data_IF_376247626876
#
_entry.id   IF_376247626876
#
_cell.length_a   1.000
_cell.length_b   1.000
_cell.length_c   1.000
_cell.angle_alpha   90.00
_cell.angle_beta   90.00
_cell.angle_gamma   90.00
#
_symmetry.space_group_name_H-M   'P 1'
#
loop_
_entity.id
_entity.type
_entity.pdbx_description
1 polymer ?
#
# COMPACT_ATOMS: atom_id res chain seq x y z
N UNK A 1 40.89 -0.12 36.80
CA UNK A 1 40.32 -0.07 37.93
C UNK A 1 39.01 1.74 37.73
N UNK A 2 38.39 1.78 37.17
CA UNK A 2 37.63 3.42 37.57
C UNK A 2 36.39 3.17 36.66
N UNK A 3 35.69 1.37 36.65
CA UNK A 3 34.41 1.53 36.00
C UNK A 3 32.96 1.64 37.32
N UNK A 4 33.86 2.45 38.73
CA UNK A 4 33.06 2.02 39.27
C UNK A 4 32.20 3.46 39.75
N UNK A 5 33.00 4.91 38.65
CA UNK A 5 32.55 6.28 38.84
C UNK A 5 31.55 6.74 38.32
N UNK A 6 30.89 5.66 37.04
CA UNK A 6 29.87 6.21 35.91
C UNK A 6 28.69 5.89 36.67
N UNK A 7 28.38 4.51 36.89
CA UNK A 7 26.97 4.15 37.84
C UNK A 7 26.55 5.02 38.62
N UNK A 8 27.59 5.68 39.32
CA UNK A 8 26.64 6.50 40.23
C UNK A 8 26.11 7.77 40.18
N UNK A 9 26.50 7.80 39.06
CA UNK A 9 25.68 9.20 38.40
C UNK A 9 24.39 9.26 37.65
N UNK A 10 24.04 7.72 37.30
CA UNK A 10 22.83 7.37 36.58
C UNK A 10 21.59 7.50 37.49
N UNK A 11 22.43 7.14 39.01
CA UNK A 11 21.29 6.25 40.02
C UNK A 11 20.55 7.79 40.84
N UNK A 12 20.88 8.90 40.96
CA UNK A 12 20.40 10.15 41.54
C UNK A 12 19.64 10.94 40.56
N UNK A 13 18.83 10.65 39.44
CA UNK A 13 18.34 11.48 38.95
C UNK A 13 16.56 11.00 38.47
N UNK A 14 17.24 10.06 39.34
CA UNK A 14 15.26 9.04 39.15
C UNK A 14 14.39 9.13 40.72
N UNK A 15 14.59 10.10 41.53
CA UNK A 15 14.07 9.94 42.69
C UNK A 15 13.55 11.28 43.53
N UNK A 16 12.59 11.88 42.50
CA UNK A 16 11.69 13.09 43.22
C UNK A 16 10.57 13.62 42.33
N UNK A 17 9.48 12.87 42.26
CA UNK A 17 8.17 13.75 42.26
C UNK A 17 7.09 12.75 42.48
N UNK A 18 6.63 12.38 43.65
CA UNK A 18 5.63 11.26 44.31
C UNK A 18 5.04 12.46 45.28
N UNK A 19 4.26 13.08 45.29
CA UNK A 19 3.46 13.04 45.72
C UNK A 19 2.39 14.56 46.17
N UNK A 20 1.10 14.18 46.16
CA UNK A 20 -0.65 15.39 46.82
C UNK A 20 -0.79 16.39 46.31
N UNK A 21 -1.63 16.78 45.69
CA UNK A 21 -2.53 17.01 46.64
C UNK A 21 -4.24 16.70 46.34
N UNK A 22 -4.91 16.85 47.31
CA UNK A 22 -6.44 15.94 47.35
C UNK A 22 -7.12 17.09 47.66
N UNK A 23 -8.57 17.19 46.68
CA UNK A 23 -9.71 17.64 47.18
C UNK A 23 -9.85 19.09 46.45
N UNK A 24 -10.76 19.13 46.11
CA UNK A 24 -12.32 19.68 45.94
C UNK A 24 -13.39 19.42 44.96
N UNK A 25 -14.72 18.36 46.02
CA UNK A 25 -15.75 18.28 45.58
C UNK A 25 -16.54 18.84 44.87
N UNK A 26 -17.22 19.09 44.24
CA UNK A 26 -18.79 19.40 43.66
C UNK A 26 -19.57 18.69 42.91
N UNK A 27 -20.59 18.58 43.62
CA UNK A 27 -21.93 17.71 42.91
C UNK A 27 -22.76 19.10 42.20
N UNK A 28 -23.65 18.31 41.27
CA UNK A 28 -24.72 18.13 40.73
C UNK A 28 -25.11 17.36 40.04
N UNK A 29 -26.35 16.94 40.20
CA UNK A 29 -27.18 16.42 39.64
C UNK A 29 -27.61 15.45 38.22
N UNK A 30 -27.34 13.58 38.68
CA UNK A 30 -28.37 13.19 37.96
C UNK A 30 -29.47 13.74 37.65
N UNK A 31 -30.00 14.03 36.36
CA UNK A 31 -31.21 13.51 35.75
C UNK A 31 -30.76 12.48 35.02
N UNK A 32 -31.86 11.69 35.59
CA UNK A 32 -31.69 10.09 34.63
C UNK A 32 -32.80 10.48 33.55
N UNK A 33 -32.60 10.23 32.29
CA UNK A 33 -33.24 9.44 31.32
C UNK A 33 -33.06 8.66 30.93
N UNK A 34 -33.17 6.93 30.50
CA UNK A 34 -32.90 6.56 29.46
C UNK A 34 -32.88 6.19 28.32
N UNK A 35 -31.85 5.98 27.75
CA UNK A 35 -32.14 5.58 26.24
C UNK A 35 -30.51 5.10 25.87
N UNK A 36 -31.32 3.60 25.52
CA UNK A 36 -29.91 2.79 24.90
C UNK A 36 -29.84 3.11 23.47
N UNK A 37 -28.16 3.32 23.14
CA UNK A 37 -28.30 3.36 22.22
C UNK A 37 -28.26 4.47 20.73
N UNK A 38 -26.42 5.09 21.03
CA UNK A 38 -25.75 5.46 19.40
C UNK A 38 -24.46 5.70 20.53
N UNK A 39 -23.41 4.97 20.16
CA UNK A 39 -22.10 5.98 20.27
C UNK A 39 -21.71 6.45 19.05
N UNK A 40 -21.77 7.70 19.40
CA UNK A 40 -21.46 8.60 17.99
C UNK A 40 -20.27 8.70 17.69
N UNK A 41 -19.03 7.66 17.39
CA UNK A 41 -18.34 8.20 17.03
C UNK A 41 -18.09 9.25 16.41
N UNK A 42 -16.90 9.98 16.55
CA UNK A 42 -16.64 10.87 15.45
C UNK A 42 -16.18 10.42 14.37
N UNK A 43 -16.87 10.56 13.10
CA UNK A 43 -15.99 9.89 11.92
C UNK A 43 -15.53 11.51 11.15
N UNK A 44 -14.54 11.72 11.83
CA UNK A 44 -13.37 12.69 11.15
C UNK A 44 -12.55 11.84 10.63
N UNK A 45 -13.36 11.30 9.46
CA UNK A 45 -12.20 11.07 8.48
C UNK A 45 -11.61 11.91 7.14
N UNK A 46 -11.23 12.78 8.13
CA UNK A 46 -10.35 13.80 6.93
C UNK A 46 -9.28 12.61 6.44
N UNK A 47 -9.69 11.87 5.23
CA UNK A 47 -9.10 11.43 3.76
C UNK A 47 -7.83 12.28 3.78
N UNK A 48 -6.70 11.67 4.48
CA UNK A 48 -5.61 12.47 3.84
C UNK A 48 -5.21 11.63 2.98
N UNK A 49 -5.46 12.50 1.77
CA UNK A 49 -4.82 12.30 0.14
C UNK A 49 -3.08 12.11 1.10
N UNK A 50 -3.11 10.34 0.96
CA UNK A 50 -1.94 10.13 1.25
C UNK A 50 -1.20 10.43 0.18
N UNK A 51 0.34 11.67 -0.11
CA UNK A 51 1.00 11.65 -1.27
C UNK A 51 1.24 10.46 -2.09
N UNK A 52 0.35 10.13 -3.05
CA UNK A 52 0.89 8.60 -3.86
C UNK A 52 2.01 8.27 -4.51
N UNK A 53 3.14 7.50 -3.28
CA UNK A 53 4.48 7.34 -3.30
C UNK A 53 4.99 6.85 -4.94
N UNK A 54 5.14 7.57 -5.51
CA UNK A 54 5.68 7.10 -7.41
C UNK A 54 6.33 5.84 -6.74
N UNK A 55 6.38 4.53 -7.46
CA UNK A 55 6.60 3.02 -7.17
C UNK A 55 8.15 3.07 -7.88
N UNK A 56 9.16 2.59 -6.96
CA UNK A 56 10.83 2.64 -6.86
C UNK A 56 11.39 2.05 -8.53
N UNK A 57 11.00 1.18 -9.19
CA UNK A 57 11.18 0.63 -10.22
C UNK A 57 9.97 0.29 -11.23
N UNK A 58 10.26 0.42 -12.06
CA UNK A 58 9.67 -0.32 -13.83
C UNK A 58 8.82 -1.29 -13.24
N UNK A 59 9.79 -2.70 -13.16
CA UNK A 59 9.16 -3.94 -12.98
C UNK A 59 10.15 -4.38 -12.25
N UNK A 60 9.77 -5.43 -11.93
CA UNK A 60 10.95 -6.13 -10.28
C UNK A 60 9.82 -7.88 -11.04
N UNK A 61 11.21 -8.72 -10.99
CA UNK A 61 11.19 -10.08 -11.15
C UNK A 61 10.84 -10.74 -9.70
N UNK A 62 11.88 -10.38 -8.62
CA UNK A 62 12.25 -11.16 -7.49
C UNK A 62 11.69 -9.92 -6.66
N UNK A 63 10.05 -9.86 -6.30
CA UNK A 63 9.45 -8.69 -5.36
C UNK A 63 9.17 -9.60 -4.09
N UNK A 64 9.92 -9.00 -3.18
CA UNK A 64 9.52 -9.42 -1.61
C UNK A 64 8.28 -8.52 -0.87
N UNK A 65 7.30 -8.97 -0.82
CA UNK A 65 5.98 -8.26 -0.45
C UNK A 65 4.92 -9.19 0.80
N UNK A 66 4.61 -8.16 1.60
CA UNK A 66 3.56 -8.82 2.85
C UNK A 66 2.37 -9.11 2.34
N UNK A 67 1.71 -10.29 2.87
CA UNK A 67 0.06 -10.58 2.70
C UNK A 67 -0.43 -9.48 3.02
N UNK A 68 -0.71 -8.19 2.89
CA UNK A 68 -1.50 -6.98 3.29
C UNK A 68 -1.87 -6.41 1.60
N UNK A 69 -2.91 -5.90 1.66
CA UNK A 69 -3.67 -5.10 0.44
C UNK A 69 -3.80 -3.98 1.08
N UNK A 70 -2.96 -2.84 0.55
CA UNK A 70 -1.97 -2.88 -0.68
C UNK A 70 -1.09 -3.70 0.16
N UNK A 71 0.12 -4.37 -0.52
CA UNK A 71 1.34 -4.80 0.36
C UNK A 71 2.46 -3.77 0.41
N UNK A 72 3.14 -4.28 1.82
CA UNK A 72 4.27 -3.19 1.46
C UNK A 72 5.59 -4.30 1.13
N UNK A 73 5.89 -3.73 -0.18
CA UNK A 73 7.02 -4.68 -1.54
C UNK A 73 8.53 -3.87 -1.34
N UNK A 74 9.45 -5.07 -1.37
CA UNK A 74 10.33 -4.31 -1.57
C UNK A 74 11.22 -5.36 -2.87
N UNK A 75 11.99 -4.62 -4.03
CA UNK A 75 12.58 -5.50 -5.19
C UNK A 75 13.57 -5.72 -4.71
N UNK A 76 13.99 -7.22 -5.01
CA UNK A 76 15.53 -8.04 -4.93
C UNK A 76 16.33 -7.86 -5.93
N UNK A 77 15.81 -7.14 -7.37
CA UNK A 77 16.46 -7.35 -8.19
C UNK A 77 17.71 -6.03 -8.28
N UNK A 78 19.12 -7.44 -8.74
CA UNK A 78 20.16 -7.04 -8.98
C UNK A 78 20.38 -6.28 -10.17
N UNK A 79 20.79 -4.88 -9.95
CA UNK A 79 20.86 -3.73 -11.39
C UNK A 79 22.26 -3.07 -10.80
N UNK A 80 22.71 -3.05 -12.47
CA UNK A 80 23.94 -2.11 -12.54
C UNK A 80 23.40 -0.55 -11.63
N UNK A 81 22.84 -0.29 -11.77
CA UNK A 81 22.01 1.46 -10.97
C UNK A 81 20.80 1.73 -11.29
N UNK A 82 20.17 1.61 -9.87
CA UNK A 82 19.22 2.26 -9.42
C UNK A 82 18.78 3.28 -10.30
N UNK A 83 16.88 2.81 -10.36
CA UNK A 83 16.07 4.25 -11.09
C UNK A 83 16.15 5.61 -9.97
N UNK A 84 15.90 6.40 -10.61
CA UNK A 84 15.99 7.74 -9.82
C UNK A 84 14.64 7.84 -8.43
N UNK A 85 14.04 6.79 -8.81
CA UNK A 85 12.61 6.73 -8.21
C UNK A 85 13.10 6.05 -7.08
N UNK A 86 14.11 5.63 -7.02
CA UNK A 86 14.45 4.38 -5.37
C UNK A 86 15.07 5.35 -4.47
N UNK A 87 14.80 5.86 -3.34
CA UNK A 87 15.43 6.82 -2.64
C UNK A 87 16.41 5.46 -1.64
N UNK A 88 16.68 4.57 -1.76
CA UNK A 88 17.13 3.42 -0.90
C UNK A 88 18.30 2.48 -1.47
N UNK A 89 19.47 3.03 -2.49
CA UNK A 89 20.07 2.49 -3.83
C UNK A 89 21.58 1.98 -2.77
N UNK A 90 21.39 0.21 -2.83
CA UNK A 90 22.74 -0.33 -1.58
C UNK A 90 23.12 -1.16 -2.65
N UNK A 91 24.43 -1.79 -2.22
CA UNK A 91 25.54 -2.67 -2.81
C UNK A 91 24.71 -4.05 -2.55
N UNK A 92 24.52 -4.82 -3.51
CA UNK A 92 23.83 -6.16 -2.92
C UNK A 92 24.62 -7.30 -2.20
N UNK A 93 24.24 -8.06 -1.21
CA UNK A 93 25.37 -8.20 -0.57
C UNK A 93 25.95 -9.75 -1.04
N UNK A 94 25.36 -10.06 -2.03
CA UNK A 94 25.97 -11.20 -2.55
C UNK A 94 26.93 -10.76 -4.04
N UNK A 95 26.94 -9.51 -4.19
CA UNK A 95 27.55 -9.36 -5.30
C UNK A 95 28.03 -7.36 -5.38
N UNK A 96 28.83 -6.88 -4.41
CA UNK A 96 28.98 -5.61 -4.81
C UNK A 96 28.79 -4.63 -5.57
N UNK A 97 29.59 -5.44 -6.69
CA UNK A 97 29.34 -4.59 -7.93
C UNK A 97 28.13 -4.00 -8.20
N UNK A 98 27.28 -4.91 -7.93
CA UNK A 98 25.52 -4.98 -7.95
C UNK A 98 24.46 -4.21 -7.41
N UNK A 99 23.62 -3.54 -7.57
CA UNK A 99 23.05 -2.93 -6.62
C UNK A 99 21.16 -3.23 -6.40
N UNK A 100 21.10 -3.32 -5.23
CA UNK A 100 19.34 -3.35 -4.95
C UNK A 100 18.67 -2.17 -4.58
N UNK A 101 17.70 -2.02 -5.07
CA UNK A 101 16.85 -1.11 -4.29
C UNK A 101 16.35 -1.24 -2.90
N UNK A 102 16.42 -0.95 -2.29
CA UNK A 102 16.20 -1.31 -0.29
C UNK A 102 15.64 -0.29 0.14
N UNK A 103 14.04 0.20 -0.77
CA UNK A 103 13.37 1.10 -0.23
C UNK A 103 11.94 -0.13 -0.41
N UNK A 104 11.46 0.27 1.11
CA UNK A 104 10.26 -0.15 0.56
C UNK A 104 9.02 0.78 0.35
N UNK A 105 8.08 0.00 -0.41
CA UNK A 105 7.31 0.32 -1.48
C UNK A 105 5.87 0.14 -0.95
N UNK A 106 4.66 1.09 -0.73
CA UNK A 106 3.30 0.34 0.03
C UNK A 106 2.45 0.82 -1.41
N UNK A 107 2.51 -0.73 -2.27
CA UNK A 107 1.66 -0.82 -3.11
C UNK A 107 2.26 -1.99 -3.87
N UNK A 108 1.46 -2.21 -5.24
CA UNK A 108 1.58 -3.69 -5.94
C UNK A 108 3.23 -3.51 -6.79
N UNK A 109 4.03 -4.44 -6.99
CA UNK A 109 5.50 -4.49 -7.21
C UNK A 109 5.21 -3.64 -8.78
N UNK A 110 3.90 -4.33 -9.37
CA UNK A 110 4.48 -4.16 -11.10
C UNK A 110 4.44 -5.24 -11.51
N UNK A 111 4.98 -5.39 -13.00
CA UNK A 111 5.07 -6.41 -13.58
C UNK A 111 6.69 -7.21 -13.26
N UNK A 112 6.65 -8.13 -13.63
CA UNK A 112 7.93 -8.85 -14.09
C UNK A 112 8.72 -7.94 -15.30
N UNK A 113 10.28 -8.14 -15.08
CA UNK A 113 10.76 -7.52 -16.00
C UNK A 113 10.89 -8.61 -17.35
N UNK A 114 11.04 -9.65 -16.92
CA UNK A 114 10.96 -10.67 -18.25
C UNK A 114 9.57 -10.70 -19.26
N UNK A 115 8.61 -10.34 -18.47
CA UNK A 115 7.28 -9.85 -19.24
C UNK A 115 7.49 -8.09 -19.57
N UNK A 116 8.04 -7.40 -19.19
CA UNK A 116 8.52 -6.15 -19.15
C UNK A 116 9.09 -6.24 -20.89
N UNK A 117 10.28 -6.61 -20.41
CA UNK A 117 11.23 -6.47 -22.02
C UNK A 117 10.09 -7.47 -23.28
N UNK A 118 9.64 -8.34 -22.73
CA UNK A 118 8.75 -8.86 -23.86
C UNK A 118 7.55 -7.90 -24.36
N UNK A 119 7.08 -7.24 -23.30
CA UNK A 119 5.87 -6.11 -24.30
C UNK A 119 6.98 -4.85 -24.59
N UNK A 120 7.54 -4.59 -24.67
CA UNK A 120 8.52 -4.00 -25.95
C UNK A 120 8.27 -4.49 -27.41
N UNK A 121 8.51 -5.71 -27.16
CA UNK A 121 8.89 -6.67 -28.49
C UNK A 121 8.11 -7.27 -29.33
N UNK A 122 6.59 -7.39 -28.43
CA UNK A 122 5.69 -8.07 -28.89
C UNK A 122 4.46 -7.56 -28.38
N UNK A 123 4.08 -7.17 -30.01
CA UNK A 123 2.46 -7.07 -30.37
C UNK A 123 1.94 -8.84 -29.95
N UNK A 124 1.12 -8.98 -29.31
CA UNK A 124 0.30 -9.65 -28.32
C UNK A 124 1.34 -11.15 -29.14
N UNK A 125 2.03 -11.65 -27.88
CA UNK A 125 1.84 -13.12 -27.61
C UNK A 125 0.97 -13.91 -26.92
N UNK A 126 0.43 -14.75 -28.12
CA UNK A 126 -0.60 -15.52 -27.40
C UNK A 126 -0.22 -16.52 -26.49
N UNK A 127 -0.80 -16.24 -24.90
CA UNK A 127 -0.61 -17.25 -24.21
C UNK A 127 -1.01 -16.53 -22.54
N UNK A 128 -0.86 -15.39 -22.92
CA UNK A 128 -1.09 -14.50 -21.27
C UNK A 128 -2.93 -13.97 -21.44
N UNK A 129 -3.71 -14.41 -20.53
CA UNK A 129 -4.92 -13.60 -20.44
C UNK A 129 -4.68 -12.12 -20.43
N UNK A 130 -5.20 -11.33 -21.01
CA UNK A 130 -5.09 -9.86 -21.48
C UNK A 130 -5.72 -9.44 -20.35
N UNK A 131 -5.34 -8.19 -19.17
CA UNK A 131 -6.05 -7.68 -18.15
C UNK A 131 -7.14 -7.22 -18.35
N UNK A 132 -8.50 -7.39 -17.81
CA UNK A 132 -9.43 -6.55 -18.72
C UNK A 132 -9.58 -5.49 -18.24
N UNK A 133 -8.53 -4.59 -17.46
CA UNK A 133 -8.20 -3.25 -17.61
C UNK A 133 -7.16 -2.95 -17.85
N UNK A 134 -6.89 -1.28 -18.33
CA UNK A 134 -5.39 -0.58 -18.24
C UNK A 134 -5.19 -0.26 -16.89
N UNK A 135 -5.46 0.12 -15.76
CA UNK A 135 -5.23 0.33 -14.74
C UNK A 135 -6.52 0.42 -13.79
N UNK A 136 -5.98 0.26 -12.41
CA UNK A 136 -7.18 0.03 -11.24
C UNK A 136 -6.68 0.82 -10.00
N UNK A 137 -7.56 1.63 -9.75
CA UNK A 137 -8.16 2.01 -8.27
C UNK A 137 -8.32 1.91 -7.10
N UNK A 138 -9.11 0.76 -7.73
CA UNK A 138 -10.19 0.10 -6.25
C UNK A 138 -9.99 -1.85 -7.03
N UNK A 139 -8.97 -2.17 -6.68
CA UNK A 139 -8.86 -3.80 -7.08
C UNK A 139 -9.16 -4.60 -5.61
N UNK A 140 -10.62 -5.05 -6.24
CA UNK A 140 -10.58 -6.31 -5.31
C UNK A 140 -9.72 -7.84 -5.67
N UNK A 141 -9.42 -8.54 -4.75
CA UNK A 141 -8.43 -9.39 -4.88
C UNK A 141 -8.01 -10.28 -3.78
N UNK A 142 -7.78 -11.77 -4.57
CA UNK A 142 -7.52 -13.18 -3.03
C UNK A 142 -6.39 -12.53 -2.46
N UNK A 143 -5.82 -13.62 -1.33
CA UNK A 143 -4.51 -13.43 -0.88
C UNK A 143 -3.45 -14.38 -1.48
N UNK A 144 -3.84 -15.05 -2.54
CA UNK A 144 -3.04 -15.78 -3.08
C UNK A 144 -1.92 -14.88 -4.05
N UNK A 145 -0.90 -15.89 -4.04
CA UNK A 145 0.13 -15.44 -5.15
C UNK A 145 0.34 -16.15 -6.49
N UNK A 146 0.25 -15.87 -7.55
CA UNK A 146 -0.32 -14.92 -7.76
C UNK A 146 -1.73 -14.58 -7.18
N UNK A 147 -2.88 -13.41 -7.50
CA UNK A 147 -3.90 -13.26 -6.74
C UNK A 147 -4.67 -13.30 -8.44
N UNK A 148 -6.13 -13.66 -7.45
CA UNK A 148 -7.59 -13.37 -8.69
C UNK A 148 -8.10 -12.35 -7.91
N UNK A 149 -7.99 -11.02 -9.10
CA UNK A 149 -8.62 -9.65 -8.72
C UNK A 149 -9.69 -9.63 -9.38
N UNK A 150 -10.20 -8.75 -9.78
CA UNK A 150 -11.72 -7.68 -10.29
C UNK A 150 -11.27 -5.87 -9.73
N UNK A 151 -11.08 -5.50 -11.13
CA UNK A 151 -11.69 -4.27 -10.90
C UNK A 151 -13.11 -3.63 -10.43
N UNK A 152 -13.35 -2.33 -9.58
CA UNK A 152 -14.29 -2.13 -9.32
C UNK A 152 -14.25 -0.67 -9.50
N UNK A 153 -13.46 0.03 -9.77
CA UNK A 153 -13.02 1.20 -11.15
C UNK A 153 -13.94 1.47 -11.82
N UNK A 154 -15.21 2.28 -11.48
CA UNK A 154 -16.56 3.05 -12.27
C UNK A 154 -15.95 3.89 -13.17
N UNK A 155 -15.84 3.20 -14.33
CA UNK A 155 -15.35 4.17 -16.01
C UNK A 155 -16.49 4.51 -16.69
N UNK A 156 -16.14 5.27 -17.78
CA UNK A 156 -17.18 5.78 -18.62
C UNK A 156 -17.58 4.61 -19.84
N UNK A 157 -16.34 3.92 -19.74
CA UNK A 157 -16.43 2.65 -20.66
C UNK A 157 -15.60 1.79 -20.59
N UNK A 158 -16.01 0.33 -20.23
CA UNK A 158 -14.68 -0.87 -20.44
C UNK A 158 -13.89 -0.73 -21.23
N UNK A 159 -12.64 -1.48 -20.94
CA UNK A 159 -11.69 -2.17 -21.96
C UNK A 159 -12.55 -2.80 -23.02
N UNK A 160 -11.99 -3.03 -24.15
CA UNK A 160 -12.21 -3.98 -25.11
C UNK A 160 -12.11 -5.32 -24.67
N UNK A 161 -11.51 -5.82 -23.91
CA UNK A 161 -11.75 -7.18 -23.28
C UNK A 161 -12.19 -7.33 -21.99
N UNK A 162 -12.37 -6.44 -21.61
CA UNK A 162 -13.73 -6.68 -20.60
C UNK A 162 -14.85 -7.38 -21.40
N UNK A 163 -15.27 -9.20 -20.82
CA UNK A 163 -16.41 -9.57 -21.31
C UNK A 163 -17.54 -8.77 -20.56
N UNK A 164 -17.35 -8.35 -19.17
CA UNK A 164 -18.62 -8.26 -18.17
C UNK A 164 -18.87 -6.99 -18.31
N UNK A 165 -18.97 -6.18 -18.92
CA UNK A 165 -19.34 -4.91 -18.54
C UNK A 165 -20.83 -4.12 -18.43
N UNK A 166 -21.04 -4.01 -16.93
CA UNK A 166 -21.90 -3.62 -16.15
C UNK A 166 -22.12 -2.46 -15.86
N UNK A 167 -23.50 -1.67 -15.92
CA UNK A 167 -23.59 -0.46 -15.80
C UNK A 167 -23.24 -0.57 -13.87
N UNK A 168 -23.40 1.25 -13.66
CA UNK A 168 -22.49 0.82 -12.05
C UNK A 168 -23.83 1.72 -11.49
N UNK A 169 -24.41 0.66 -10.43
CA UNK A 169 -25.19 1.23 -9.44
C UNK A 169 -24.73 2.45 -8.20
N UNK A 170 -25.25 3.14 -8.32
CA UNK A 170 -26.64 3.55 -8.34
C UNK A 170 -26.25 4.51 -9.89
N UNK A 171 -25.12 5.01 -10.42
CA UNK A 171 -25.18 5.63 -11.49
C UNK A 171 -24.94 5.24 -12.89
N UNK A 172 -25.72 4.77 -13.49
CA UNK A 172 -26.09 4.23 -14.83
C UNK A 172 -25.14 4.41 -15.81
N UNK A 173 -24.92 6.08 -15.50
CA UNK A 173 -23.62 6.72 -16.79
C UNK A 173 -22.21 6.02 -16.75
N UNK A 174 -22.20 5.41 -15.40
CA UNK A 174 -20.85 4.74 -15.51
C UNK A 174 -21.01 3.41 -15.47
N UNK A 175 -19.74 2.42 -16.05
CA UNK A 175 -19.74 1.11 -15.99
C UNK A 175 -18.50 0.31 -15.03
N UNK A 176 -18.63 -0.62 -14.84
CA UNK A 176 -18.09 -1.55 -14.10
C UNK A 176 -17.82 -3.22 -14.85
N UNK A 177 -16.61 -3.45 -14.69
CA UNK A 177 -16.06 -4.15 -15.42
C UNK A 177 -16.06 -5.11 -14.38
N UNK A 178 -17.36 -6.63 -14.54
CA UNK A 178 -17.07 -7.84 -13.54
C UNK A 178 -16.09 -8.82 -13.45
N UNK A 179 -15.41 -8.85 -15.12
CA UNK A 179 -14.16 -10.07 -14.99
C UNK A 179 -13.18 -10.06 -13.71
N UNK A 180 -12.85 -11.42 -13.65
CA UNK A 180 -12.23 -11.97 -12.87
C UNK A 180 -10.99 -12.05 -13.42
N UNK A 181 -9.56 -11.58 -13.12
CA UNK A 181 -8.11 -11.83 -13.66
C UNK A 181 -6.89 -12.79 -13.20
N UNK A 182 -7.07 -13.97 -13.36
CA UNK A 182 -5.75 -14.55 -12.73
C UNK A 182 -4.16 -13.62 -13.24
N UNK A 183 -3.86 -12.37 -11.97
CA UNK A 183 -2.65 -11.93 -11.72
C UNK A 183 -2.85 -10.90 -10.94
N UNK A 184 -1.72 -10.10 -11.00
CA UNK A 184 -2.28 -8.67 -10.57
C UNK A 184 -2.81 -7.35 -10.91
N UNK A 185 -3.34 -6.68 -9.88
CA UNK A 185 -4.53 -5.79 -10.81
C UNK A 185 -3.26 -4.58 -12.04
N UNK A 186 -2.49 -4.30 -11.78
CA UNK A 186 -1.58 -3.88 -12.57
C UNK A 186 -1.12 -2.56 -11.87
N UNK A 187 -1.48 -1.16 -12.81
CA UNK A 187 -0.77 0.15 -12.03
C UNK A 187 -2.19 0.91 -11.34
N UNK A 188 -2.02 1.86 -10.61
CA UNK A 188 -3.16 2.86 -10.28
C UNK A 188 -3.59 3.74 -11.45
N UNK A 189 -4.58 4.55 -11.86
CA UNK A 189 -4.87 5.19 -12.57
C UNK A 189 -4.72 6.50 -12.36
N UNK A 190 -4.82 7.13 -11.35
CA UNK A 190 -3.90 8.27 -10.58
C UNK A 190 -2.69 8.84 -10.99
N UNK A 191 -2.05 7.72 -11.17
CA UNK A 191 -0.30 7.78 -11.54
C UNK A 191 -0.25 8.29 -13.14
N UNK A 192 -0.85 7.98 -13.74
CA UNK A 192 -1.03 8.71 -15.38
C UNK A 192 -1.64 9.60 -15.88
N UNK A 193 -1.75 10.85 -15.21
CA UNK A 193 -2.87 11.89 -15.82
C UNK A 193 -1.62 12.60 -17.03
N UNK A 194 -2.05 12.57 -18.34
CA UNK A 194 -1.83 13.31 -19.54
C UNK A 194 -2.45 13.36 -20.39
#
# INVERSE_FOLDING_TARGET
>A
MKMSCIVRSILLLLSLEAALLVAAGRPSTATGTDNVGAILLPSEGKGQAGTVATRPWKCCDRAFCTKSFPPMCRCMDMVEQCAATCKKCEPATSDSSRRVCNYWYHGFPGPMCTEAVATAKKKKAEGEEERPWKCCDMALCTRSFPPMCRCMDKVEQCASNCKSCDPASPDSSRRVCNDWYHGFPGAKCTAGGN
#
